data_IF_815490157655
#
_entry.id   IF_815490157655
#
_cell.length_a   1.000
_cell.length_b   1.000
_cell.length_c   1.000
_cell.angle_alpha   90.00
_cell.angle_beta   90.00
_cell.angle_gamma   90.00
#
_symmetry.space_group_name_H-M   'P 1'
#
loop_
_entity.id
_entity.type
_entity.pdbx_description
1 polymer ?
#
# COMPACT_ATOMS: atom_id res chain seq x y z
N UNK A 1 24.45 14.11 28.04
CA UNK A 1 23.31 13.57 28.10
C UNK A 1 23.15 12.19 28.73
N UNK A 2 21.88 11.70 29.51
CA UNK A 2 21.62 10.65 30.41
C UNK A 2 21.42 9.63 28.97
N UNK A 3 21.97 8.52 29.22
CA UNK A 3 22.31 6.94 28.10
C UNK A 3 20.21 6.80 27.48
N UNK A 4 19.47 7.17 28.37
CA UNK A 4 17.87 7.17 28.32
C UNK A 4 17.65 8.14 27.28
N UNK A 5 17.77 8.99 27.49
CA UNK A 5 17.53 10.65 26.57
C UNK A 5 18.17 9.99 25.14
N UNK A 6 18.94 9.58 25.09
CA UNK A 6 19.64 9.45 23.76
C UNK A 6 19.24 8.29 23.07
N UNK A 7 18.76 7.08 23.82
CA UNK A 7 17.80 5.43 23.45
C UNK A 7 16.52 6.22 22.89
N UNK A 8 15.96 7.20 23.87
CA UNK A 8 14.54 8.04 23.39
C UNK A 8 14.72 8.58 21.80
N UNK A 9 15.47 9.51 22.17
CA UNK A 9 15.75 10.43 20.37
C UNK A 9 16.31 9.29 19.21
N UNK A 10 17.15 7.99 19.50
CA UNK A 10 17.35 7.52 18.78
C UNK A 10 15.80 6.92 17.96
N UNK A 11 15.54 6.08 18.91
CA UNK A 11 14.56 5.52 18.92
C UNK A 11 12.90 6.12 18.37
N UNK A 12 13.03 6.98 19.04
CA UNK A 12 11.58 8.26 18.34
C UNK A 12 12.07 8.63 17.07
N UNK A 13 13.32 8.98 16.67
CA UNK A 13 14.00 9.13 15.55
C UNK A 13 13.12 8.48 14.17
N UNK A 14 13.65 6.90 14.45
CA UNK A 14 13.59 5.84 13.73
C UNK A 14 12.50 5.75 13.29
N UNK A 15 11.48 5.79 14.39
CA UNK A 15 10.14 5.48 14.31
C UNK A 15 9.63 6.60 13.67
N UNK A 16 9.78 7.99 13.48
CA UNK A 16 9.43 9.18 12.87
C UNK A 16 9.59 8.78 11.56
N UNK A 17 10.87 8.31 11.03
CA UNK A 17 11.63 8.19 9.67
C UNK A 17 10.60 7.19 8.97
N UNK A 18 10.12 5.86 9.76
CA UNK A 18 9.54 4.84 9.48
C UNK A 18 7.88 5.49 8.96
N UNK A 19 7.49 6.08 9.79
CA UNK A 19 6.11 7.06 9.96
C UNK A 19 6.28 7.80 8.46
N UNK A 20 7.03 8.48 8.54
CA UNK A 20 7.24 9.79 7.57
C UNK A 20 7.55 8.53 5.26
N UNK A 21 8.18 7.84 5.67
CA UNK A 21 8.56 7.03 4.87
C UNK A 21 6.66 6.08 4.26
N UNK A 22 6.63 5.61 4.99
CA UNK A 22 5.45 4.95 4.64
C UNK A 22 4.31 5.91 4.97
N UNK A 23 4.38 7.29 4.89
CA UNK A 23 3.13 7.89 4.94
C UNK A 23 2.42 8.21 3.17
N UNK A 24 3.02 8.26 2.12
CA UNK A 24 2.63 7.85 0.71
C UNK A 24 1.90 6.71 0.49
N UNK A 25 2.18 5.48 0.96
CA UNK A 25 1.84 3.99 0.98
C UNK A 25 0.79 3.58 1.77
N UNK A 26 0.34 4.02 3.08
CA UNK A 26 -0.39 3.82 3.48
C UNK A 26 -1.55 4.91 4.34
N UNK A 27 -1.17 5.86 4.88
CA UNK A 27 -1.86 6.59 5.36
C UNK A 27 -2.73 7.49 4.16
N UNK A 28 -1.41 8.61 3.24
CA UNK A 28 -2.23 8.97 2.29
C UNK A 28 -3.65 8.08 1.61
N UNK A 29 -3.50 7.32 1.36
CA UNK A 29 -4.32 6.41 0.38
C UNK A 29 -5.73 6.36 1.31
N UNK A 30 -5.36 6.02 2.56
CA UNK A 30 -6.37 5.76 3.39
C UNK A 30 -7.63 7.03 3.72
N UNK A 31 -6.52 8.13 3.96
CA UNK A 31 -6.98 9.79 3.90
C UNK A 31 -7.78 10.31 2.98
N UNK A 32 -7.21 10.22 1.75
CA UNK A 32 -8.01 10.39 0.62
C UNK A 32 -8.23 9.30 -0.34
N UNK A 33 -9.26 8.45 0.15
CA UNK A 33 -9.83 7.40 -0.67
C UNK A 33 -10.82 7.38 -2.23
N UNK A 34 -11.05 8.43 -1.87
CA UNK A 34 -11.35 8.98 -3.71
C UNK A 34 -10.06 9.43 -4.62
N UNK A 35 -9.32 10.35 -4.41
CA UNK A 35 -7.91 10.72 -5.09
C UNK A 35 -7.31 9.62 -5.40
N UNK A 36 -7.45 8.38 -4.32
CA UNK A 36 -6.93 7.13 -4.40
C UNK A 36 -7.12 6.20 -5.62
N UNK A 37 -8.21 6.15 -5.49
CA UNK A 37 -9.59 5.26 -6.15
C UNK A 37 -8.97 5.67 -7.89
N UNK A 38 -9.02 7.05 -8.42
CA UNK A 38 -9.41 7.98 -9.09
C UNK A 38 -7.64 7.17 -9.82
N UNK A 39 -6.27 7.79 -9.49
CA UNK A 39 -5.22 7.76 -9.46
C UNK A 39 -5.05 5.98 -9.79
N UNK A 40 -5.17 5.11 -8.93
CA UNK A 40 -5.53 3.71 -9.39
C UNK A 40 -6.30 3.27 -10.59
N UNK A 41 -7.39 3.87 -10.80
CA UNK A 41 -8.32 3.80 -12.35
C UNK A 41 -7.06 3.90 -13.30
N UNK A 42 -6.24 5.04 -13.25
CA UNK A 42 -5.32 5.43 -14.32
C UNK A 42 -4.37 4.93 -14.51
N UNK A 43 -3.66 4.13 -13.15
CA UNK A 43 -2.56 3.77 -13.12
C UNK A 43 -2.67 2.48 -13.76
N UNK A 44 -3.76 1.85 -14.02
CA UNK A 44 -4.25 0.53 -13.89
C UNK A 44 -5.26 0.02 -15.14
N UNK A 45 -5.12 1.35 -15.96
CA UNK A 45 -5.90 1.52 -17.32
C UNK A 45 -5.17 0.75 -18.37
N UNK A 46 -6.12 -0.28 -18.83
CA UNK A 46 -5.44 -1.27 -19.90
C UNK A 46 -4.69 -2.45 -18.89
N UNK A 47 -5.27 -2.73 -17.81
CA UNK A 47 -4.59 -3.95 -17.05
C UNK A 47 -5.65 -4.85 -17.33
N UNK A 48 -5.82 -5.94 -18.15
CA UNK A 48 -6.67 -7.22 -18.57
C UNK A 48 -6.34 -7.63 -17.70
N UNK A 49 -7.01 -8.15 -16.13
CA UNK A 49 -6.64 -8.98 -14.77
C UNK A 49 -6.17 -10.71 -15.77
N UNK A 50 -7.23 -11.18 -16.63
CA UNK A 50 -7.16 -12.13 -17.77
C UNK A 50 -5.44 -12.36 -18.05
N UNK A 51 -5.25 -11.30 -18.53
CA UNK A 51 -3.87 -11.41 -19.54
C UNK A 51 -2.96 -11.46 -18.64
N UNK A 52 -2.57 -11.19 -17.45
CA UNK A 52 -1.78 -10.76 -16.48
C UNK A 52 -1.57 -12.67 -15.60
N UNK A 53 -2.82 -13.10 -15.74
CA UNK A 53 -2.79 -14.33 -14.86
C UNK A 53 -2.03 -15.44 -15.89
N UNK A 54 -1.59 -16.55 -15.07
CA UNK A 54 -0.67 -17.64 -16.14
C UNK A 54 -2.47 -18.60 -16.54
N UNK A 55 -1.82 -18.48 -17.93
CA UNK A 55 -3.11 -19.61 -18.12
C UNK A 55 -3.46 -21.20 -17.55
N UNK A 56 -4.97 -20.77 -17.57
CA UNK A 56 -5.68 -21.81 -17.15
C UNK A 56 -5.63 -21.85 -15.41
N UNK A 57 -5.40 -20.97 -14.48
CA UNK A 57 -6.16 -20.35 -13.64
C UNK A 57 -7.19 -19.76 -13.63
N UNK A 58 -8.02 -19.41 -12.31
CA UNK A 58 -8.99 -18.61 -12.54
C UNK A 58 -8.76 -17.06 -11.69
N UNK A 59 -9.44 -16.30 -12.41
CA UNK A 59 -9.37 -14.79 -12.46
C UNK A 59 -9.13 -14.74 -10.76
N UNK A 60 -8.46 -14.33 -10.33
CA UNK A 60 -8.60 -13.96 -8.99
C UNK A 60 -9.84 -12.67 -8.34
N UNK A 61 -10.01 -12.33 -9.62
CA UNK A 61 -11.12 -11.30 -9.19
C UNK A 61 -12.57 -12.13 -8.72
N UNK A 62 -12.83 -13.16 -8.94
CA UNK A 62 -14.17 -13.98 -8.48
C UNK A 62 -13.57 -15.12 -7.71
N UNK A 63 -13.32 -14.77 -6.34
CA UNK A 63 -13.25 -16.47 -5.30
C UNK A 63 -14.59 -17.05 -5.76
N UNK A 64 -15.74 -16.63 -5.54
CA UNK A 64 -16.56 -17.93 -5.46
C UNK A 64 -17.96 -18.17 -6.87
N UNK A 65 -17.74 -17.78 -7.67
CA UNK A 65 -18.54 -17.81 -8.45
C UNK A 65 -17.46 -18.83 -9.16
N UNK A 66 -18.60 -20.40 -9.24
CA UNK A 66 -18.53 -21.26 -10.21
C UNK A 66 -20.30 -21.39 -10.39
N UNK A 67 -20.64 -21.53 -11.17
CA UNK A 67 -21.60 -21.87 -11.89
C UNK A 67 -21.15 -22.73 -13.16
#
# INVERSE_FOLDING_TARGET
MSTNLRTALIFGGFVTLIGAAFYPIYFRPLMRLEEYKKEQAINRAGVVQEDVQPPGLKVWSDPFGRK
#
